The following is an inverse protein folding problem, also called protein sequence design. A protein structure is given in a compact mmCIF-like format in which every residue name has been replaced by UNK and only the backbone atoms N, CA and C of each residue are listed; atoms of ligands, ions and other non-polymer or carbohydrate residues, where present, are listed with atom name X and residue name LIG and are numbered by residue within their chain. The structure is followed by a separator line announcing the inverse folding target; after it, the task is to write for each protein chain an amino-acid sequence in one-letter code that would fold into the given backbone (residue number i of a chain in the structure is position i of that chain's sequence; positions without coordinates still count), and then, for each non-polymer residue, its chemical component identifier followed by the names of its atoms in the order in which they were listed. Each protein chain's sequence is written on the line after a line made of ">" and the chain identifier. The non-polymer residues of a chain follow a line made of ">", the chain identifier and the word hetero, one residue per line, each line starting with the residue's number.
data_IF_579522051010
#
_entry.id   IF_579522051010
#
_cell.length_a   1.000
_cell.length_b   1.000
_cell.length_c   1.000
_cell.angle_alpha   90.00
_cell.angle_beta   90.00
_cell.angle_gamma   90.00
#
_symmetry.space_group_name_H-M   'P 1'
#
loop_
_entity.id
_entity.type
_entity.pdbx_description
1 polymer ?
#
# COMPACT_ATOMS: atom_id res chain seq x y z
N UNK A 1 -17.24 -9.21 -10.38
CA UNK A 1 -16.33 -7.84 -9.31
C UNK A 1 -15.26 -7.33 -10.83
N UNK A 2 -14.97 -6.05 -10.41
CA UNK A 2 -13.95 -5.14 -11.59
C UNK A 2 -12.52 -5.52 -11.83
N UNK A 3 -11.63 -5.65 -13.29
CA UNK A 3 -10.55 -6.06 -12.73
C UNK A 3 -9.94 -5.72 -11.53
N UNK A 4 -10.12 -4.28 -11.64
CA UNK A 4 -9.61 -3.63 -10.31
C UNK A 4 -9.52 -4.03 -9.07
N UNK A 5 -10.84 -4.53 -8.59
CA UNK A 5 -10.88 -4.88 -7.42
C UNK A 5 -10.42 -6.79 -7.37
N UNK A 6 -10.16 -7.26 -8.29
CA UNK A 6 -9.50 -8.30 -8.64
C UNK A 6 -7.96 -8.43 -8.73
N UNK A 7 -7.36 -7.59 -9.02
CA UNK A 7 -5.95 -7.58 -9.11
C UNK A 7 -5.33 -7.29 -7.61
N UNK A 8 -6.67 -6.02 -7.16
CA UNK A 8 -5.97 -5.42 -5.70
C UNK A 8 -6.18 -6.65 -4.68
N UNK A 9 -7.27 -7.29 -4.80
CA UNK A 9 -7.45 -8.88 -3.58
C UNK A 9 -6.35 -9.84 -4.14
N UNK A 10 -5.78 -9.96 -5.15
CA UNK A 10 -4.52 -10.79 -5.66
C UNK A 10 -3.19 -10.19 -4.95
N UNK A 11 -3.30 -9.06 -5.41
CA UNK A 11 -2.01 -8.55 -4.74
C UNK A 11 -1.75 -8.23 -3.04
N UNK A 12 -3.13 -8.16 -2.34
CA UNK A 12 -3.38 -8.41 -0.73
C UNK A 12 -3.14 -9.41 -0.46
N UNK A 13 -3.34 -10.32 -1.40
CA UNK A 13 -3.53 -12.36 -0.48
C UNK A 13 -1.73 -12.54 -1.21
N UNK A 14 -0.80 -12.09 -1.91
CA UNK A 14 0.41 -12.54 -2.38
C UNK A 14 0.57 -11.73 -0.84
N UNK A 15 0.77 -10.61 -0.55
CA UNK A 15 1.77 -9.85 0.66
C UNK A 15 1.36 -10.29 1.63
N UNK A 16 -0.16 -10.72 2.20
CA UNK A 16 -0.33 -11.63 3.24
C UNK A 16 0.31 -12.84 3.25
N UNK A 17 0.38 -13.16 2.03
CA UNK A 17 1.13 -14.92 2.42
C UNK A 17 2.46 -15.08 2.86
N UNK A 18 3.40 -13.60 2.27
CA UNK A 18 4.79 -13.66 2.25
C UNK A 18 4.95 -13.04 3.86
N UNK A 19 4.20 -11.96 4.11
CA UNK A 19 4.29 -11.95 5.38
C UNK A 19 3.85 -12.68 6.62
N UNK A 20 2.93 -13.83 6.50
CA UNK A 20 2.71 -14.80 7.06
C UNK A 20 3.55 -15.79 7.37
N UNK A 21 4.94 -15.97 6.67
CA UNK A 21 6.37 -16.33 7.03
C UNK A 21 7.31 -16.02 7.65
N UNK A 22 6.50 -14.66 7.80
CA UNK A 22 8.20 -14.56 8.07
C UNK A 22 8.24 -14.11 10.57
N UNK A 23 9.33 -14.19 10.88
CA UNK A 23 10.08 -14.32 11.85
C UNK A 23 9.35 -13.18 12.73
N UNK A 24 10.06 -13.19 13.73
CA UNK A 24 9.60 -11.83 14.91
C UNK A 24 10.89 -10.98 14.27
N UNK A 25 11.85 -11.46 14.15
CA UNK A 25 13.24 -10.41 13.44
C UNK A 25 12.82 -9.82 12.06
N UNK A 26 12.20 -10.30 11.36
CA UNK A 26 12.21 -10.43 10.06
C UNK A 26 11.15 -8.89 10.02
N UNK A 27 10.52 -8.73 11.08
CA UNK A 27 9.56 -7.56 11.46
C UNK A 27 10.41 -6.11 11.84
N UNK A 28 11.55 -6.48 12.42
CA UNK A 28 12.57 -5.67 12.93
C UNK A 28 13.47 -5.02 11.80
N UNK A 29 13.50 -5.78 10.92
CA UNK A 29 14.40 -5.26 9.58
C UNK A 29 14.01 -3.82 8.92
N UNK A 30 14.97 -3.06 8.79
CA UNK A 30 15.03 -1.61 7.79
C UNK A 30 14.71 -1.71 6.41
N UNK A 31 13.67 -0.97 6.31
CA UNK A 31 13.17 -0.97 4.78
C UNK A 31 13.95 0.10 4.24
N UNK A 32 13.85 0.08 2.39
CA UNK A 32 14.40 1.16 1.91
C UNK A 32 13.22 2.44 2.15
N UNK A 33 12.56 2.03 2.52
CA UNK A 33 11.04 3.57 2.77
C UNK A 33 11.85 4.36 4.39
N UNK A 34 13.08 4.45 4.41
CA UNK A 34 13.32 5.25 5.78
C UNK A 34 12.04 6.36 6.15
N UNK A 35 12.34 6.33 7.15
CA UNK A 35 12.61 5.28 8.52
C UNK A 35 12.38 4.26 8.93
N UNK A 36 11.48 3.54 8.03
CA UNK A 36 10.62 2.57 8.42
C UNK A 36 11.20 1.13 8.34
N UNK A 37 10.93 0.59 9.78
CA UNK A 37 11.07 -1.07 9.40
C UNK A 37 9.83 -1.98 8.70
N UNK A 38 10.16 -3.34 8.62
CA UNK A 38 8.93 -3.58 8.11
C UNK A 38 7.61 -3.86 8.92
N UNK A 39 7.95 -3.69 10.06
CA UNK A 39 6.49 -3.44 10.35
C UNK A 39 6.04 -2.37 10.37
N UNK A 40 6.68 -1.29 10.71
CA UNK A 40 6.16 0.27 10.57
C UNK A 40 5.18 0.39 9.38
N UNK A 41 6.07 -0.56 7.94
CA UNK A 41 5.77 0.11 6.73
C UNK A 41 4.66 -0.61 6.72
N UNK A 42 4.64 -2.10 7.07
CA UNK A 42 3.44 -3.00 6.54
C UNK A 42 2.46 -2.26 7.29
N UNK A 43 2.06 -1.94 8.56
CA UNK A 43 1.29 -1.13 9.50
C UNK A 43 0.60 -0.34 9.09
N UNK A 44 1.66 0.86 8.13
CA UNK A 44 1.03 1.58 7.80
C UNK A 44 0.21 1.49 6.10
N UNK A 45 0.68 0.63 5.79
CA UNK A 45 0.39 -0.01 4.67
C UNK A 45 -1.27 -0.20 4.77
N UNK A 46 -1.33 -1.11 5.72
CA UNK A 46 -2.63 -1.62 6.16
C UNK A 46 -3.84 -0.87 6.77
N UNK A 47 -3.39 0.26 7.51
CA UNK A 47 -3.68 1.78 7.95
C UNK A 47 -4.56 2.56 6.52
N UNK A 48 -3.46 2.86 5.99
CA UNK A 48 -4.38 3.14 4.47
C UNK A 48 -5.02 2.31 4.00
N UNK A 49 -4.92 1.34 3.95
CA UNK A 49 -5.62 0.44 3.17
C UNK A 49 -7.09 0.33 4.03
N UNK A 50 -7.06 0.67 5.16
CA UNK A 50 -8.32 0.24 6.01
C UNK A 50 -9.52 1.84 5.68
N UNK A 51 -8.85 2.54 5.14
CA UNK A 51 -9.38 3.81 4.91
C UNK A 51 -10.54 3.63 3.78
N UNK A 52 -9.75 3.00 2.43
CA UNK A 52 -10.08 2.91 1.08
C UNK A 52 -11.74 2.36 1.27
N UNK A 53 -12.67 1.61 2.14
CA UNK A 53 -13.99 1.49 2.17
C UNK A 53 -14.61 2.96 2.11
N UNK A 54 -14.02 3.59 3.43
CA UNK A 54 -14.81 4.97 3.80
C UNK A 54 -14.49 5.80 2.28
N UNK A 55 -13.40 6.47 1.74
CA UNK A 55 -13.30 6.85 0.83
C UNK A 55 -13.75 6.42 -0.60
N UNK A 56 -13.89 5.20 -0.83
CA UNK A 56 -14.97 4.40 -2.14
C UNK A 56 -16.13 5.18 -2.17
N UNK A 57 -16.84 4.96 -0.71
CA UNK A 57 -18.41 5.11 -0.76
C UNK A 57 -18.77 6.45 -0.25
N UNK A 58 -18.21 7.74 0.12
CA UNK A 58 -17.86 8.78 -0.02
C UNK A 58 -18.31 9.59 -1.27
N UNK A 59 -18.80 10.40 -1.80
CA UNK A 59 -19.38 11.51 -2.63
C UNK A 59 -18.02 11.62 -3.61
N UNK A 60 -17.57 11.53 -4.58
CA UNK A 60 -16.30 11.96 -5.47
C UNK A 60 -16.30 12.98 -5.14
N UNK A 61 -14.79 14.29 -5.16
CA UNK A 61 -15.01 15.60 -5.09
C UNK A 61 -15.00 15.89 -6.02
N UNK A 62 -15.46 17.43 -6.37
CA UNK A 62 -15.43 17.99 -6.99
C UNK A 62 -14.94 18.37 -8.45
N UNK A 63 -13.39 18.17 -8.48
CA UNK A 63 -12.45 18.15 -9.43
C UNK A 63 -11.42 17.13 -8.55
N UNK A 64 -10.35 16.48 -9.32
CA UNK A 64 -8.89 15.69 -9.34
C UNK A 64 -8.71 16.81 -9.24
N UNK A 65 -7.99 17.43 -7.75
CA UNK A 65 -6.55 18.01 -7.58
C UNK A 65 -5.01 17.82 -8.13
N UNK A 66 -4.79 16.25 -8.32
CA UNK A 66 -3.68 15.75 -8.26
C UNK A 66 -4.13 14.84 -9.24
N UNK A 67 -3.49 14.49 -10.48
CA UNK A 67 -3.69 13.00 -11.10
C UNK A 67 -2.56 12.26 -10.84
N UNK A 68 -3.30 11.20 -10.79
CA UNK A 68 -2.79 9.90 -10.33
C UNK A 68 -1.41 9.60 -10.94
N UNK A 69 -0.94 9.96 -12.38
CA UNK A 69 0.24 9.58 -13.13
C UNK A 69 0.94 11.46 -12.91
N UNK A 70 0.60 11.69 -11.97
CA UNK A 70 1.57 13.12 -11.33
C UNK A 70 1.98 12.38 -10.04
N UNK A 71 0.80 11.94 -8.63
CA UNK A 71 0.95 11.35 -7.75
C UNK A 71 1.96 9.99 -7.73
N UNK A 72 1.77 9.21 -8.17
CA UNK A 72 2.56 7.85 -8.07
C UNK A 72 3.56 8.02 -9.26
N UNK A 73 4.41 8.98 -9.88
CA UNK A 73 5.54 9.40 -10.36
C UNK A 73 6.01 8.17 -9.68
N UNK A 74 7.64 7.59 -9.98
CA UNK A 74 8.72 6.92 -9.75
C UNK A 74 9.30 8.06 -9.22
N UNK A 75 10.15 7.95 -7.71
CA UNK A 75 10.87 8.25 -7.50
C UNK A 75 12.27 8.15 -8.27
N UNK A 76 13.21 9.40 -8.37
CA UNK A 76 14.21 8.77 -8.93
C UNK A 76 15.54 7.58 -7.76
N UNK A 77 15.04 6.79 -8.72
CA UNK A 77 15.59 5.51 -8.16
C UNK A 77 16.90 5.31 -9.07
N UNK A 78 17.56 5.25 -8.30
CA UNK A 78 19.60 4.98 -8.98
C UNK A 78 19.21 3.65 -8.98
N UNK A 79 19.66 3.19 -9.73
CA UNK A 79 20.43 1.51 -9.73
C UNK A 79 21.07 0.94 -8.63
#
# INVERSE_FOLDING_TARGET
>A
MSTVLATFRAEADALGHVASRWARDDWGRPTRCAPWSVRELFAHVHVALAWLPGMLTAPAPEAAQVSAAGYYRPDHRTP
#
